data_IF_115849843421
#
_entry.id   IF_115849843421
#
_cell.length_a   1.000
_cell.length_b   1.000
_cell.length_c   1.000
_cell.angle_alpha   90.00
_cell.angle_beta   90.00
_cell.angle_gamma   90.00
#
_symmetry.space_group_name_H-M   'P 1'
#
loop_
_entity.id
_entity.type
_entity.pdbx_description
1 polymer ?
#
# COMPACT_ATOMS: atom_id res chain seq x y z
N UNK A 1 -48.08 -7.46 5.54
CA UNK A 1 -46.47 -7.64 5.76
C UNK A 1 -46.26 -7.55 7.30
N UNK A 2 -45.91 -8.13 8.30
CA UNK A 2 -45.27 -7.39 9.35
C UNK A 2 -44.04 -6.78 9.90
N UNK A 3 -43.89 -5.39 10.52
CA UNK A 3 -43.04 -4.69 10.67
C UNK A 3 -41.54 -5.49 11.17
N UNK A 4 -41.57 -6.48 11.35
CA UNK A 4 -40.47 -7.31 11.74
C UNK A 4 -40.11 -7.92 10.01
N UNK A 5 -40.81 -8.46 9.05
CA UNK A 5 -40.32 -9.11 7.84
C UNK A 5 -39.58 -7.84 7.35
N UNK A 6 -40.74 -6.15 7.34
CA UNK A 6 -39.93 -5.32 6.67
C UNK A 6 -38.84 -4.80 6.82
N UNK A 7 -38.12 -4.73 8.25
CA UNK A 7 -36.91 -4.41 8.89
C UNK A 7 -35.79 -5.84 8.28
N UNK A 8 -36.29 -6.97 8.29
CA UNK A 8 -34.79 -8.14 7.87
C UNK A 8 -34.88 -8.11 6.33
N UNK A 9 -35.97 -7.66 5.37
CA UNK A 9 -35.76 -7.39 4.32
C UNK A 9 -34.60 -5.87 3.99
N UNK A 10 -35.27 -5.15 4.78
CA UNK A 10 -34.30 -4.01 4.33
C UNK A 10 -32.74 -4.11 4.99
N UNK A 11 -32.49 -4.96 6.31
CA UNK A 11 -31.30 -4.90 6.91
C UNK A 11 -30.78 -5.83 5.49
N UNK A 12 -31.08 -7.06 4.92
CA UNK A 12 -30.82 -8.09 4.17
C UNK A 12 -30.52 -7.05 2.56
N UNK A 13 -31.01 -6.29 2.12
CA UNK A 13 -31.20 -5.51 1.06
C UNK A 13 -29.81 -4.62 1.02
N UNK A 14 -29.63 -4.01 2.34
CA UNK A 14 -28.78 -3.21 2.76
C UNK A 14 -27.25 -4.17 2.95
N UNK A 15 -27.04 -4.80 3.54
CA UNK A 15 -26.26 -5.67 3.27
C UNK A 15 -26.10 -6.25 1.75
N UNK A 16 -26.50 -6.48 1.13
CA UNK A 16 -26.39 -6.19 -0.49
C UNK A 16 -26.04 -5.70 -1.03
N UNK A 17 -26.37 -4.48 -0.27
CA UNK A 17 -25.61 -3.08 -1.29
C UNK A 17 -24.67 -2.85 -0.82
N UNK A 18 -24.31 -3.62 0.54
CA UNK A 18 -22.64 -3.25 0.77
C UNK A 18 -21.73 -4.20 0.03
N UNK A 19 -22.55 -5.31 -0.01
CA UNK A 19 -21.94 -6.60 -0.77
C UNK A 19 -21.56 -6.58 -2.29
N UNK A 20 -22.36 -5.91 -2.72
CA UNK A 20 -22.41 -5.65 -4.24
C UNK A 20 -21.35 -4.82 -4.90
N UNK A 21 -20.65 -3.78 -3.82
CA UNK A 21 -19.60 -3.12 -4.01
C UNK A 21 -18.14 -3.93 -4.38
N UNK A 22 -18.41 -5.26 -3.64
CA UNK A 22 -17.41 -6.30 -3.80
C UNK A 22 -17.51 -7.17 -5.28
N UNK A 23 -18.90 -7.45 -5.28
CA UNK A 23 -19.07 -8.52 -6.27
C UNK A 23 -19.04 -8.73 -7.61
N UNK A 24 -18.47 -7.90 -8.00
CA UNK A 24 -18.23 -7.30 -9.88
C UNK A 24 -16.94 -7.34 -10.41
N UNK A 25 -15.27 -7.99 -9.52
CA UNK A 25 -13.92 -8.12 -10.05
C UNK A 25 -14.35 -9.19 -11.13
N UNK A 26 -13.98 -8.96 -12.57
CA UNK A 26 -13.63 -9.59 -13.39
C UNK A 26 -12.63 -9.59 -13.50
N UNK A 27 -11.74 -10.31 -13.01
CA UNK A 27 -10.20 -10.13 -13.51
C UNK A 27 -9.68 -10.30 -14.87
N UNK A 28 -9.53 -8.66 -15.27
CA UNK A 28 -8.99 -8.11 -16.51
C UNK A 28 -6.80 -8.59 -16.11
N UNK A 29 -6.51 -9.64 -15.62
CA UNK A 29 -5.31 -10.05 -15.09
C UNK A 29 -5.02 -10.76 -16.58
N UNK A 30 -5.82 -11.74 -17.12
CA UNK A 30 -5.16 -11.73 -18.44
C UNK A 30 -4.61 -11.04 -19.55
N UNK A 31 -5.09 -9.84 -19.78
CA UNK A 31 -4.35 -8.54 -20.79
C UNK A 31 -2.98 -8.00 -20.24
N UNK A 32 -3.10 -7.96 -18.79
CA UNK A 32 -1.64 -7.80 -18.23
C UNK A 32 -0.71 -8.40 -18.38
N UNK A 33 -0.49 -10.00 -18.27
CA UNK A 33 0.18 -11.18 -18.50
C UNK A 33 1.36 -10.81 -19.87
N UNK A 34 0.85 -9.74 -20.78
CA UNK A 34 1.33 -9.82 -21.94
C UNK A 34 1.73 -8.20 -22.03
N UNK A 35 1.16 -7.29 -20.91
CA UNK A 35 2.25 -6.17 -20.71
C UNK A 35 3.67 -5.86 -20.09
N UNK A 36 4.83 -5.80 -20.80
CA UNK A 36 6.03 -5.48 -20.51
C UNK A 36 6.32 -5.98 -19.18
N UNK A 37 7.20 -6.93 -18.74
CA UNK A 37 8.14 -7.29 -18.05
C UNK A 37 9.12 -6.39 -17.50
N UNK A 38 8.45 -5.69 -15.88
CA UNK A 38 8.85 -4.16 -15.45
C UNK A 38 10.43 -5.02 -15.03
N UNK A 39 11.26 -4.30 -15.30
CA UNK A 39 12.54 -4.24 -15.14
C UNK A 39 12.65 -4.35 -13.68
N UNK A 40 13.16 -5.35 -13.00
CA UNK A 40 13.30 -5.20 -11.40
C UNK A 40 13.83 -3.93 -10.76
N UNK A 41 13.67 -3.17 -9.95
CA UNK A 41 14.48 -1.98 -8.90
C UNK A 41 15.63 -2.26 -9.58
N UNK A 42 16.90 -1.75 -10.08
CA UNK A 42 18.27 -1.63 -10.02
C UNK A 42 18.62 -1.44 -8.47
N UNK A 43 18.60 -2.63 -7.67
CA UNK A 43 19.21 -2.63 -6.56
C UNK A 43 20.79 -2.92 -6.47
N UNK A 44 21.54 -3.15 -7.86
CA UNK A 44 23.17 -3.10 -8.08
C UNK A 44 23.44 -1.85 -7.87
N UNK A 45 23.01 -1.13 -7.59
CA UNK A 45 22.95 0.78 -7.38
C UNK A 45 23.09 0.96 -5.90
N UNK A 46 22.79 0.26 -5.42
CA UNK A 46 22.45 0.97 -3.74
C UNK A 46 23.46 0.57 -2.84
N UNK A 47 23.95 1.09 -1.82
CA UNK A 47 25.23 1.17 -1.22
C UNK A 47 24.54 0.45 0.55
N UNK A 48 25.33 -0.66 0.75
CA UNK A 48 25.44 -1.19 1.86
C UNK A 48 25.74 -0.10 3.45
N UNK A 49 24.82 -0.23 4.13
CA UNK A 49 24.82 0.81 5.01
C UNK A 49 25.49 -0.61 6.56
N UNK A 50 26.85 -0.59 6.39
CA UNK A 50 27.01 -1.55 7.30
C UNK A 50 27.31 -1.62 9.12
N UNK A 51 27.48 0.27 8.77
CA UNK A 51 27.42 0.63 10.52
C UNK A 51 26.20 0.56 10.77
N UNK A 52 25.15 0.40 10.31
CA UNK A 52 23.67 1.11 10.71
C UNK A 52 23.18 0.19 12.12
N UNK A 53 22.96 1.22 13.26
CA UNK A 53 22.74 0.78 14.52
C UNK A 53 21.37 1.58 14.50
N UNK A 54 20.19 0.33 14.43
CA UNK A 54 19.01 0.64 14.69
C UNK A 54 18.46 0.87 16.16
N UNK A 55 19.22 0.35 16.77
CA UNK A 55 18.72 1.11 18.45
C UNK A 55 18.68 2.23 18.76
N UNK A 56 20.03 2.96 18.20
CA UNK A 56 20.31 4.33 18.54
C UNK A 56 19.77 5.17 17.23
N UNK A 57 19.48 4.76 15.88
CA UNK A 57 18.57 5.48 15.07
C UNK A 57 17.65 6.04 15.15
N UNK A 58 17.51 7.43 15.63
CA UNK A 58 15.89 7.57 15.97
C UNK A 58 15.12 7.61 14.77
N UNK A 59 13.61 8.04 14.26
CA UNK A 59 12.52 8.07 13.61
C UNK A 59 13.19 9.39 12.81
N UNK A 60 13.26 9.60 11.23
CA UNK A 60 13.32 10.33 10.60
C UNK A 60 12.29 11.86 10.73
N UNK A 61 12.87 12.83 11.59
CA UNK A 61 12.02 13.63 11.82
C UNK A 61 11.37 14.32 10.80
N UNK A 62 10.07 14.65 10.78
CA UNK A 62 9.07 15.12 9.76
C UNK A 62 8.37 16.87 10.17
N UNK A 63 8.86 17.50 9.27
CA UNK A 63 8.45 19.22 9.49
C UNK A 63 7.42 19.35 9.02
N UNK A 64 5.99 18.76 8.39
CA UNK A 64 5.41 19.17 7.88
C UNK A 64 4.98 20.86 7.33
N UNK A 65 4.94 21.87 8.34
CA UNK A 65 4.59 22.91 8.63
C UNK A 65 5.66 23.76 8.06
N UNK A 66 5.21 24.98 6.90
CA UNK A 66 6.18 26.27 6.48
C UNK A 66 5.09 26.83 6.89
N UNK A 67 5.52 28.00 7.21
CA UNK A 67 5.03 29.81 7.37
C UNK A 67 4.66 29.77 6.13
N UNK A 68 3.52 30.46 6.32
CA UNK A 68 3.06 31.67 5.16
C UNK A 68 1.67 30.65 4.77
N UNK A 69 1.06 31.16 3.17
CA UNK A 69 -0.17 30.95 2.78
C UNK A 69 -0.01 29.74 2.20
N UNK A 70 -1.17 28.61 3.04
CA UNK A 70 -1.80 26.98 2.70
C UNK A 70 -1.85 26.95 1.01
N UNK A 71 -1.46 26.27 0.48
CA UNK A 71 -1.53 25.95 -0.77
C UNK A 71 -1.41 24.30 -1.39
N UNK A 72 -2.56 23.74 -1.22
CA UNK A 72 -2.92 22.60 -1.60
C UNK A 72 -2.02 22.39 -3.14
N UNK A 73 -1.10 20.99 -2.82
CA UNK A 73 0.10 20.57 -4.02
C UNK A 73 0.15 19.02 -4.03
N UNK A 74 0.36 18.49 -4.93
CA UNK A 74 0.67 17.62 -4.97
C UNK A 74 2.11 17.11 -3.92
N UNK A 75 2.78 17.98 -3.84
CA UNK A 75 3.66 17.52 -3.11
C UNK A 75 5.18 16.46 -3.06
N UNK A 76 5.16 16.42 -4.21
CA UNK A 76 5.98 15.04 -5.05
C UNK A 76 7.45 15.70 -4.52
N UNK A 77 8.30 14.75 -4.26
CA UNK A 77 9.62 15.06 -4.24
C UNK A 77 10.48 13.77 -5.14
N UNK A 78 11.51 13.88 -5.76
CA UNK A 78 12.64 12.20 -5.88
C UNK A 78 12.70 11.80 -4.56
N UNK A 79 12.92 10.66 -4.31
CA UNK A 79 13.29 10.28 -3.49
C UNK A 79 14.35 9.26 -3.70
N UNK A 80 15.56 9.44 -3.14
CA UNK A 80 16.80 8.60 -2.93
C UNK A 80 16.84 7.43 -2.97
N UNK A 81 17.10 6.21 -3.53
CA UNK A 81 17.24 4.87 -3.74
C UNK A 81 16.74 4.48 -2.31
N UNK A 82 18.10 4.91 -1.51
CA UNK A 82 18.51 4.71 -0.56
C UNK A 82 17.20 5.18 0.61
N UNK A 83 16.93 5.87 1.09
CA UNK A 83 15.62 6.11 1.54
C UNK A 83 14.22 5.46 1.38
N UNK A 84 13.79 4.65 0.71
CA UNK A 84 13.27 3.77 0.09
C UNK A 84 12.48 3.41 1.71
N UNK A 85 12.93 2.48 2.48
CA UNK A 85 12.42 1.22 3.56
C UNK A 85 13.18 2.10 4.42
N UNK A 86 12.70 2.74 5.53
CA UNK A 86 13.56 3.37 6.43
C UNK A 86 13.11 2.45 7.70
N UNK A 87 14.27 2.26 8.64
CA UNK A 87 14.13 1.35 9.55
C UNK A 87 14.88 2.22 11.04
N UNK A 88 14.41 2.30 11.82
CA UNK A 88 14.50 2.96 12.86
C UNK A 88 14.74 2.27 14.11
N UNK A 89 14.72 2.97 15.62
CA UNK A 89 14.66 2.23 16.98
C UNK A 89 13.08 1.39 17.70
N UNK A 90 12.33 2.35 16.33
CA UNK A 90 10.86 1.77 16.74
C UNK A 90 10.59 0.42 15.89
N UNK A 91 11.32 -0.03 14.81
CA UNK A 91 11.18 -0.95 14.35
C UNK A 91 10.88 -2.64 15.00
N UNK A 92 11.08 -2.65 16.31
CA UNK A 92 11.03 -3.78 17.29
C UNK A 92 9.30 -3.83 17.63
N UNK A 93 9.28 -2.91 18.41
CA UNK A 93 7.91 -2.61 18.57
C UNK A 93 6.45 -2.87 17.73
N UNK A 94 6.83 -1.84 16.73
CA UNK A 94 6.19 -1.67 15.76
C UNK A 94 5.92 -3.25 14.99
N UNK A 95 6.97 -4.05 14.87
CA UNK A 95 6.88 -5.19 13.96
C UNK A 95 6.32 -6.41 15.40
N UNK A 96 5.94 -6.20 16.59
CA UNK A 96 5.67 -6.67 17.95
C UNK A 96 3.99 -6.55 17.67
N UNK A 97 4.03 -5.25 17.63
CA UNK A 97 2.36 -5.00 17.16
C UNK A 97 1.86 -5.38 15.70
N UNK A 98 2.30 -5.30 14.62
CA UNK A 98 2.06 -5.78 13.37
C UNK A 98 1.74 -7.03 13.47
N UNK A 99 2.21 -8.17 14.65
CA UNK A 99 1.89 -9.93 14.27
C UNK A 99 1.27 -9.75 14.94
N UNK A 100 0.68 -8.90 16.19
CA UNK A 100 -0.47 -9.06 17.41
C UNK A 100 -1.40 -8.52 16.37
N UNK A 101 -1.86 -7.75 15.51
CA UNK A 101 -2.93 -7.07 14.55
C UNK A 101 -3.06 -8.28 13.52
N UNK A 102 -2.31 -8.45 12.97
CA UNK A 102 -2.94 -9.85 12.35
C UNK A 102 -2.95 -10.97 12.97
N UNK A 103 -2.45 -11.61 13.84
CA UNK A 103 -3.04 -12.42 14.79
C UNK A 103 -4.50 -12.17 15.25
N UNK A 104 -5.41 -10.68 15.82
CA UNK A 104 -6.23 -10.69 16.49
C UNK A 104 -7.21 -10.47 15.50
N UNK A 105 -6.60 -9.13 14.33
CA UNK A 105 -7.90 -8.43 13.59
C UNK A 105 -7.16 -8.65 11.89
N UNK A 106 -6.77 -10.03 11.67
CA UNK A 106 -6.15 -10.17 10.32
C UNK A 106 -6.98 -9.25 9.20
N UNK A 107 -8.25 -9.33 9.28
CA UNK A 107 -9.22 -8.73 8.13
C UNK A 107 -8.68 -7.66 8.22
N UNK A 108 -8.56 -6.54 9.55
CA UNK A 108 -8.30 -5.01 9.26
C UNK A 108 -7.22 -4.67 9.11
N UNK A 109 -6.48 -5.52 9.00
CA UNK A 109 -5.03 -4.84 8.32
C UNK A 109 -4.17 -5.57 7.57
N UNK A 110 -5.11 -6.92 6.99
CA UNK A 110 -4.68 -7.29 5.48
C UNK A 110 -5.94 -7.52 4.64
N UNK A 111 -5.62 -7.45 3.34
CA UNK A 111 -6.26 -8.09 2.65
C UNK A 111 -6.09 -8.02 1.11
N UNK A 112 -5.98 -8.95 0.08
CA UNK A 112 -5.77 -9.02 -0.95
C UNK A 112 -7.25 -9.51 -1.75
N UNK A 113 -6.84 -9.23 -2.96
CA UNK A 113 -8.45 -9.63 -3.68
C UNK A 113 -7.62 -10.11 -4.92
N UNK A 114 -8.57 -10.80 -5.69
CA UNK A 114 -8.07 -11.73 -6.92
C UNK A 114 -7.77 -10.61 -8.18
N UNK A 115 -6.57 -10.62 -8.16
CA UNK A 115 -5.49 -10.83 -9.42
C UNK A 115 -4.29 -9.47 -9.01
N UNK A 116 -4.26 -9.45 -7.48
CA UNK A 116 -3.24 -8.69 -6.65
C UNK A 116 -2.17 -9.92 -6.62
N UNK A 117 -1.70 -11.22 -6.81
CA UNK A 117 -0.86 -11.95 -6.75
C UNK A 117 0.58 -11.72 -7.32
N UNK A 118 0.24 -11.25 -8.43
CA UNK A 118 1.99 -10.84 -9.11
C UNK A 118 2.49 -9.59 -8.51
N UNK A 119 1.63 -8.51 -8.29
CA UNK A 119 1.90 -8.04 -7.50
C UNK A 119 2.35 -7.69 -5.88
N UNK A 120 1.70 -8.90 -5.41
CA UNK A 120 2.35 -8.85 -4.30
C UNK A 120 3.27 -9.90 -4.15
N UNK A 121 3.99 -10.71 -5.13
CA UNK A 121 5.22 -11.53 -5.52
C UNK A 121 6.30 -10.19 -5.47
N UNK A 122 5.75 -9.37 -6.61
CA UNK A 122 6.88 -8.40 -7.02
C UNK A 122 7.52 -7.90 -5.92
N UNK A 123 6.55 -7.13 -5.54
CA UNK A 123 6.70 -6.20 -4.45
C UNK A 123 7.40 -6.72 -3.15
N UNK A 124 7.47 -8.53 -2.84
CA UNK A 124 7.93 -9.12 -1.64
C UNK A 124 9.69 -9.15 -1.98
N UNK A 125 9.71 -9.58 -3.54
CA UNK A 125 10.99 -9.66 -4.25
C UNK A 125 11.75 -8.36 -3.86
N UNK A 126 11.00 -7.21 -4.32
CA UNK A 126 11.63 -5.69 -3.98
C UNK A 126 12.39 -5.50 -2.84
N UNK A 127 11.36 -5.56 -1.84
CA UNK A 127 11.91 -5.25 -0.35
C UNK A 127 12.78 -6.19 0.00
N UNK A 128 12.55 -7.73 -0.56
CA UNK A 128 13.94 -8.55 0.39
C UNK A 128 15.51 -8.04 -0.73
N UNK A 129 15.19 -7.81 -1.77
CA UNK A 129 15.98 -7.45 -2.47
C UNK A 129 16.64 -6.17 -1.78
N UNK A 130 15.82 -5.32 -1.78
CA UNK A 130 16.06 -3.77 -1.04
C UNK A 130 17.21 -3.78 0.67
N UNK A 131 16.29 -5.08 1.14
CA UNK A 131 16.90 -4.95 2.70
C UNK A 131 18.22 -5.55 2.71
N UNK A 132 18.06 -6.94 2.16
CA UNK A 132 19.33 -7.67 2.09
C UNK A 132 20.81 -6.76 1.16
N UNK A 133 20.24 -6.07 0.32
CA UNK A 133 21.52 -4.97 -0.01
C UNK A 133 21.95 -3.89 1.00
N UNK A 134 21.06 -2.96 0.85
CA UNK A 134 21.03 -2.09 2.07
C UNK A 134 21.38 -2.41 3.52
N UNK A 135 20.64 -3.11 4.38
CA UNK A 135 21.11 -4.07 5.62
C UNK A 135 21.91 -5.49 5.67
N UNK A 136 22.59 -5.41 5.34
CA UNK A 136 22.91 -7.62 5.11
C UNK A 136 23.62 -8.08 6.38
N UNK A 137 23.83 -6.96 7.32
CA UNK A 137 23.82 -7.65 8.88
C UNK A 137 23.00 -8.05 9.46
N UNK A 138 21.98 -7.52 9.01
CA UNK A 138 20.26 -7.66 9.59
C UNK A 138 19.52 -8.43 8.55
N UNK A 139 19.55 -8.51 7.15
CA UNK A 139 18.87 -9.35 6.47
C UNK A 139 19.59 -10.14 5.57
N UNK A 140 19.37 -11.49 5.11
CA UNK A 140 20.15 -11.94 4.09
C UNK A 140 19.50 -13.38 3.83
N UNK A 141 19.60 -14.39 2.64
CA UNK A 141 18.89 -15.28 2.46
C UNK A 141 19.90 -16.13 2.73
N UNK A 142 19.60 -17.51 3.74
CA UNK A 142 21.21 -18.45 3.81
C UNK A 142 21.21 -19.09 2.81
N UNK A 143 22.91 -19.63 3.14
CA UNK A 143 23.32 -20.47 1.84
C UNK A 143 22.79 -21.41 1.83
N UNK A 144 22.69 -21.80 2.78
CA UNK A 144 21.77 -23.47 2.65
C UNK A 144 20.71 -23.95 2.04
N UNK A 145 19.78 -22.29 2.09
CA UNK A 145 18.40 -22.05 1.60
C UNK A 145 17.85 -20.81 1.10
N UNK A 146 18.37 -20.48 0.38
CA UNK A 146 18.11 -19.26 -0.63
C UNK A 146 16.69 -19.17 -0.91
N UNK A 147 15.67 -19.76 -0.97
CA UNK A 147 14.52 -19.22 -0.73
C UNK A 147 13.75 -19.13 0.33
N UNK A 148 14.80 -18.02 1.51
CA UNK A 148 14.17 -18.23 2.37
C UNK A 148 15.05 -16.55 2.85
N UNK A 149 14.61 -15.78 3.26
CA UNK A 149 15.23 -14.67 4.05
C UNK A 149 14.72 -14.86 5.49
N UNK A 150 16.13 -14.54 5.64
CA UNK A 150 16.24 -14.75 7.46
C UNK A 150 16.39 -13.35 7.88
N UNK A 151 15.19 -12.60 8.94
CA UNK A 151 15.54 -11.22 9.65
C UNK A 151 16.03 -11.31 11.20
N UNK A 152 17.68 -11.32 10.95
CA UNK A 152 18.22 -11.26 12.11
C UNK A 152 18.04 -10.08 13.59
N UNK A 153 17.01 -9.04 13.15
CA UNK A 153 16.52 -8.01 13.88
C UNK A 153 15.46 -9.14 15.15
N UNK A 154 14.41 -9.85 13.96
CA UNK A 154 13.59 -10.69 14.52
C UNK A 154 13.64 -11.95 15.03
N UNK A 155 14.67 -12.28 14.53
CA UNK A 155 15.77 -14.18 14.60
C UNK A 155 14.58 -14.65 13.93
N UNK A 156 13.24 -14.02 12.83
CA UNK A 156 12.24 -14.76 12.17
C UNK A 156 12.71 -14.86 10.69
N UNK A 157 12.84 -16.35 9.88
CA UNK A 157 12.71 -17.00 8.38
C UNK A 157 11.64 -16.87 8.08
N UNK A 158 11.63 -16.78 6.66
CA UNK A 158 10.24 -16.36 5.96
C UNK A 158 10.55 -17.31 4.46
N UNK A 159 9.69 -17.74 4.05
CA UNK A 159 9.95 -18.25 2.49
C UNK A 159 9.39 -16.74 1.41
N UNK A 160 10.54 -16.86 0.45
CA UNK A 160 10.24 -15.59 0.15
C UNK A 160 10.09 -16.71 -1.85
N UNK A 161 10.34 -18.06 -1.78
CA UNK A 161 10.13 -18.36 -3.01
C UNK A 161 9.17 -19.51 -2.89
N UNK A 162 8.31 -19.77 -4.28
CA UNK A 162 7.38 -20.97 -4.42
C UNK A 162 7.65 -22.07 -3.99
N UNK A 163 6.43 -22.82 -3.14
CA UNK A 163 5.50 -22.55 -3.04
C UNK A 163 5.77 -21.97 -1.37
N UNK A 164 4.60 -20.86 -1.46
CA UNK A 164 5.18 -19.80 0.09
C UNK A 164 4.23 -20.50 0.68
N UNK A 165 4.65 -20.33 2.17
CA UNK A 165 4.34 -20.64 3.36
C UNK A 165 2.93 -20.03 3.89
N UNK A 166 3.36 -18.45 3.74
CA UNK A 166 2.39 -17.52 3.88
C UNK A 166 2.14 -16.22 2.66
N UNK A 167 0.86 -15.56 2.84
CA UNK A 167 1.05 -14.57 1.58
C UNK A 167 2.05 -13.99 1.73
N UNK A 168 2.82 -13.67 0.58
CA UNK A 168 3.50 -12.86 -0.25
C UNK A 168 3.93 -11.22 0.70
N UNK A 169 2.56 -10.60 0.63
CA UNK A 169 2.70 -9.14 1.17
C UNK A 169 2.10 -9.11 2.48
N UNK A 170 1.88 -10.56 3.65
CA UNK A 170 2.16 -10.46 4.54
C UNK A 170 3.68 -10.62 5.23
N UNK A 171 4.27 -11.43 4.45
CA UNK A 171 5.64 -11.61 4.48
C UNK A 171 6.44 -10.72 4.26
N UNK A 172 6.31 -9.57 3.07
CA UNK A 172 6.51 -7.95 3.04
C UNK A 172 6.21 -7.12 4.28
N UNK A 173 5.26 -7.44 4.55
CA UNK A 173 5.32 -6.37 6.18
C UNK A 173 5.43 -6.67 7.40
N UNK A 174 5.50 -8.41 7.29
CA UNK A 174 6.80 -8.61 8.07
C UNK A 174 8.24 -8.40 8.34
N UNK A 175 8.78 -7.71 6.94
CA UNK A 175 9.81 -7.20 7.03
C UNK A 175 10.44 -5.40 6.89
N UNK A 176 8.90 -5.29 6.06
CA UNK A 176 9.25 -3.66 6.14
C UNK A 176 8.24 -2.93 6.97
N UNK A 177 8.97 -1.84 7.80
CA UNK A 177 8.40 -1.11 8.46
C UNK A 177 6.60 -0.48 8.31
N UNK A 178 6.76 0.11 7.06
CA UNK A 178 6.11 0.91 5.90
C UNK A 178 4.32 0.10 6.03
N UNK A 179 3.49 0.65 6.07
CA UNK A 179 2.14 0.04 5.40
C UNK A 179 2.20 0.14 4.01
N UNK A 180 1.79 -1.16 3.44
CA UNK A 180 2.02 -1.31 1.75
C UNK A 180 0.73 -1.32 1.44
N UNK A 181 0.62 -0.61 0.30
CA UNK A 181 -0.97 -0.01 -0.69
C UNK A 181 -0.60 -0.91 -2.24
N UNK A 182 -1.11 -2.22 -2.81
CA UNK A 182 -0.78 -2.17 -4.12
C UNK A 182 -1.97 -1.59 -4.97
N UNK A 183 -2.01 -0.68 -5.65
CA UNK A 183 -2.61 -0.09 -6.56
C UNK A 183 -2.43 -0.69 -8.00
N UNK A 184 -3.36 -1.70 -8.67
CA UNK A 184 -3.62 -2.01 -9.81
C UNK A 184 -4.30 -1.62 -10.73
N UNK A 185 -3.41 -0.77 -11.93
CA UNK A 185 -4.94 -0.25 -13.14
C UNK A 185 -5.78 -1.07 -13.60
N UNK A 186 -6.29 -0.41 -14.07
CA UNK A 186 -7.82 -1.46 -14.90
C UNK A 186 -8.02 -3.13 -14.40
N UNK A 187 -8.12 -3.15 -12.51
CA UNK A 187 -8.48 -4.16 -12.18
C UNK A 187 -10.09 -4.14 -12.13
N UNK A 188 -10.45 -2.62 -11.93
CA UNK A 188 -11.96 -2.48 -12.04
C UNK A 188 -12.63 -1.82 -13.06
N UNK A 189 -13.75 -1.42 -12.73
CA UNK A 189 -15.06 -1.19 -14.23
C UNK A 189 -14.46 -0.30 -15.06
N UNK A 190 -12.83 0.91 -14.38
CA UNK A 190 -12.77 1.73 -15.45
C UNK A 190 -11.20 1.54 -15.39
N UNK A 191 -10.41 0.44 -17.08
CA UNK A 191 -9.35 0.09 -17.59
C UNK A 191 -8.14 1.67 -17.18
N UNK A 192 -9.29 2.44 -17.31
CA UNK A 192 -7.90 3.60 -16.96
C UNK A 192 -7.70 4.04 -15.39
N UNK A 193 -8.29 3.88 -14.26
CA UNK A 193 -7.91 3.77 -13.21
C UNK A 193 -7.40 3.04 -12.36
N UNK A 194 -6.34 3.20 -11.16
CA UNK A 194 -5.63 2.65 -10.42
C UNK A 194 -6.65 2.05 -9.18
N UNK A 195 -6.57 0.78 -8.65
CA UNK A 195 -7.82 0.17 -7.78
C UNK A 195 -6.86 -0.25 -6.40
N UNK A 196 -7.04 -0.12 -5.14
CA UNK A 196 -6.66 -0.86 -4.14
C UNK A 196 -6.60 -2.22 -4.18
N UNK A 197 -6.01 -2.95 -4.60
CA UNK A 197 -6.18 -4.36 -4.70
C UNK A 197 -5.67 -5.34 -4.04
N UNK A 198 -4.22 -4.92 -2.87
CA UNK A 198 -4.44 -5.63 -1.81
C UNK A 198 -3.25 -4.49 -1.02
N UNK A 199 -3.91 -4.59 0.18
CA UNK A 199 -2.40 -3.96 1.03
C UNK A 199 -2.58 -4.63 2.85
N UNK A 200 -1.26 -4.24 3.22
CA UNK A 200 -1.21 -4.41 4.62
C UNK A 200 -0.99 -3.04 5.30
N UNK A 201 -1.78 -2.57 5.95
CA UNK A 201 -1.92 -1.51 6.76
C UNK A 201 -2.65 -1.86 8.23
N UNK A 202 -1.70 -1.37 9.10
CA UNK A 202 -1.45 -1.60 10.37
C UNK A 202 -2.03 -0.13 11.22
N UNK A 203 -1.77 0.99 10.69
CA UNK A 203 -1.80 2.55 11.11
C UNK A 203 -2.12 3.61 10.45
N UNK A 204 -3.54 3.08 8.95
CA UNK A 204 -4.01 3.54 8.46
C UNK A 204 -4.54 5.24 8.61
N UNK A 205 -4.07 6.44 8.88
CA UNK A 205 -4.62 7.71 9.41
C UNK A 205 -5.72 7.87 8.55
N UNK A 206 -7.23 7.71 9.27
CA UNK A 206 -8.30 8.70 9.09
C UNK A 206 -8.99 7.38 8.53
N UNK A 207 -8.83 5.94 8.02
CA UNK A 207 -9.58 5.18 7.25
C UNK A 207 -9.77 3.87 7.93
N UNK A 208 -10.17 2.84 7.39
CA UNK A 208 -10.19 1.88 7.73
C UNK A 208 -10.28 0.99 6.14
N UNK A 209 -9.19 -0.70 6.24
CA UNK A 209 -8.44 -0.93 4.98
C UNK A 209 -10.28 -1.64 4.41
N UNK A 210 -11.20 -2.39 5.46
CA UNK A 210 -12.34 -2.48 5.31
C UNK A 210 -13.16 -2.07 4.37
N UNK A 211 -13.21 -1.10 4.73
CA UNK A 211 -14.20 0.07 4.22
C UNK A 211 -13.71 0.16 2.77
N UNK A 212 -12.25 0.47 2.36
CA UNK A 212 -11.85 0.85 1.26
C UNK A 212 -10.97 -0.20 0.12
N UNK A 213 -11.13 -1.10 0.49
CA UNK A 213 -10.22 -2.18 -0.39
C UNK A 213 -11.62 -2.57 -1.47
N UNK A 214 -10.25 -2.54 -2.81
CA UNK A 214 -11.26 -2.34 -3.87
C UNK A 214 -11.72 -1.25 -4.70
N UNK A 215 -11.15 -0.24 -3.98
CA UNK A 215 -12.02 1.13 -4.30
C UNK A 215 -11.18 1.52 -4.86
N UNK A 216 -10.91 2.66 -5.97
CA UNK A 216 -10.62 3.64 -6.81
C UNK A 216 -9.62 4.60 -6.61
N UNK A 217 -8.24 4.74 -7.24
CA UNK A 217 -7.35 5.96 -6.45
C UNK A 217 -8.22 7.16 -5.85
N UNK A 218 -9.16 7.46 -6.89
CA UNK A 218 -10.31 8.61 -6.94
C UNK A 218 -11.26 8.64 -5.78
N UNK A 219 -11.65 7.29 -5.11
CA UNK A 219 -12.57 6.85 -4.54
C UNK A 219 -11.90 7.06 -3.00
N UNK A 220 -10.98 6.87 -3.00
CA UNK A 220 -10.20 6.81 -1.73
C UNK A 220 -9.56 8.09 -1.29
N UNK A 221 -9.96 8.98 -1.91
CA UNK A 221 -9.90 10.36 -1.61
C UNK A 221 -10.73 11.16 -1.35
N UNK A 222 -12.09 10.48 -1.88
CA UNK A 222 -13.35 11.64 -1.96
C UNK A 222 -14.24 12.66 -0.86
N UNK A 223 -13.03 11.81 0.34
CA UNK A 223 -13.33 12.72 1.86
C UNK A 223 -12.60 13.64 1.90
N UNK A 224 -11.59 14.11 1.06
CA UNK A 224 -10.87 14.38 1.52
C UNK A 224 -11.13 16.62 0.63
N UNK A 225 -11.31 17.24 1.79
CA UNK A 225 -11.64 18.76 1.11
C UNK A 225 -10.69 19.07 0.38
N UNK A 226 -11.28 19.49 -0.68
CA UNK A 226 -10.76 20.77 -1.36
C UNK A 226 -9.72 19.48 -2.47
N UNK A 227 -10.04 18.39 -2.21
CA UNK A 227 -9.07 17.16 -3.16
C UNK A 227 -9.82 17.12 -4.75
N UNK A 228 -11.05 16.80 -4.80
CA UNK A 228 -11.51 17.01 -6.20
C UNK A 228 -11.33 18.23 -6.95
N UNK A 229 -10.93 19.54 -6.41
CA UNK A 229 -11.11 20.74 -7.26
C UNK A 229 -9.60 20.73 -7.68
N UNK A 230 -8.75 20.37 -7.26
CA UNK A 230 -7.72 20.64 -6.75
C UNK A 230 -6.53 19.62 -7.37
N UNK A 231 -6.46 18.32 -7.33
CA UNK A 231 -5.52 17.59 -7.65
C UNK A 231 -6.15 16.26 -7.83
N UNK A 232 -7.22 15.92 -7.70
CA UNK A 232 -8.10 15.15 -8.51
C UNK A 232 -6.94 15.00 -10.26
N UNK A 233 -7.50 16.06 -11.12
CA UNK A 233 -6.86 15.97 -12.69
C UNK A 233 -5.14 15.73 -12.66
N UNK A 234 -4.65 15.88 -12.06
CA UNK A 234 -3.42 15.75 -11.77
C UNK A 234 -2.71 14.75 -11.43
N UNK A 235 -3.77 14.09 -10.32
CA UNK A 235 -3.45 12.41 -9.53
C UNK A 235 -3.74 11.81 -10.97
N UNK A 236 -4.91 11.42 -10.90
CA UNK A 236 -5.58 10.61 -12.32
C UNK A 236 -7.42 11.42 -12.95
N UNK A 237 -7.03 10.95 -13.89
CA UNK A 237 -7.88 11.85 -15.01
C UNK A 237 -9.06 10.35 -15.51
N UNK A 238 -10.24 11.02 -14.95
CA UNK A 238 -11.47 10.02 -15.53
C UNK A 238 -11.64 10.32 -16.52
N UNK A 239 -12.25 9.00 -17.53
CA UNK A 239 -12.84 9.46 -18.57
C UNK A 239 -14.17 10.48 -18.82
N UNK A 240 -13.96 11.62 -19.56
CA UNK A 240 -15.29 12.61 -20.37
C UNK A 240 -15.89 12.14 -21.30
N UNK A 241 -16.83 11.68 -21.61
CA UNK A 241 -17.62 10.89 -22.78
C UNK A 241 -18.11 12.56 -23.63
N UNK A 242 -17.55 13.11 -23.56
CA UNK A 242 -17.86 14.70 -24.02
C UNK A 242 -16.92 14.98 -24.69
N UNK A 243 -15.42 14.39 -24.45
CA UNK A 243 -13.93 14.62 -25.11
C UNK A 243 -14.11 14.26 -26.46
N UNK A 244 -13.39 14.52 -27.47
CA UNK A 244 -12.83 14.30 -28.38
C UNK A 244 -11.92 12.83 -27.85
N UNK A 245 -11.83 11.65 -28.01
CA UNK A 245 -10.92 11.07 -27.85
C UNK A 245 -9.53 10.67 -27.84
N UNK A 246 -8.97 11.62 -28.77
CA UNK A 246 -7.96 11.36 -28.87
C UNK A 246 -7.04 12.60 -27.81
N UNK A 247 -7.69 13.22 -27.44
CA UNK A 247 -7.40 14.65 -26.36
C UNK A 247 -8.00 13.69 -25.27
N UNK A 248 -9.00 12.85 -24.57
CA UNK A 248 -8.94 12.23 -23.38
C UNK A 248 -7.54 11.28 -23.95
N UNK A 249 -7.38 10.63 -24.39
CA UNK A 249 -6.15 9.52 -24.13
C UNK A 249 -5.18 10.38 -23.97
N UNK A 250 -4.63 11.63 -24.62
CA UNK A 250 -3.51 12.52 -24.15
C UNK A 250 -3.81 12.93 -22.94
N UNK A 251 -5.03 13.79 -22.58
CA UNK A 251 -4.96 13.63 -20.86
C UNK A 251 -4.52 12.70 -19.99
N UNK A 252 -5.26 11.82 -20.37
CA UNK A 252 -4.84 10.44 -19.22
C UNK A 252 -3.65 10.00 -19.13
N UNK A 253 -2.68 10.14 -20.70
CA UNK A 253 -1.51 9.70 -20.42
C UNK A 253 -0.39 10.81 -19.78
N UNK A 254 -1.13 11.86 -19.56
CA UNK A 254 -0.56 12.89 -18.64
C UNK A 254 -0.70 12.68 -17.30
N UNK A 255 -1.75 11.78 -16.43
CA UNK A 255 -2.02 11.70 -14.87
C UNK A 255 -0.24 11.36 -14.66
N UNK A 256 -0.55 11.46 -12.87
CA UNK A 256 0.80 11.85 -12.44
C UNK A 256 1.09 9.99 -12.37
N UNK A 257 0.06 9.26 -12.06
CA UNK A 257 0.34 7.33 -11.82
C UNK A 257 0.69 6.43 -12.78
N UNK A 258 0.42 7.32 -14.14
CA UNK A 258 0.54 6.70 -15.45
C UNK A 258 2.06 6.88 -16.23
N UNK A 259 2.38 8.12 -15.48
CA UNK A 259 3.80 8.71 -15.63
C UNK A 259 4.84 8.65 -14.79
N UNK A 260 4.60 7.60 -13.87
CA UNK A 260 5.28 6.74 -12.38
C UNK A 260 6.56 6.02 -13.19
N UNK A 261 7.45 5.85 -13.30
CA UNK A 261 8.46 4.82 -13.63
C UNK A 261 9.11 3.73 -12.56
N UNK A 262 9.09 3.22 -12.75
CA UNK A 262 9.97 2.18 -11.89
C UNK A 262 11.51 2.43 -11.54
N UNK A 263 12.15 2.93 -12.53
CA UNK A 263 13.61 3.14 -11.79
C UNK A 263 13.57 4.58 -11.25
N UNK A 264 11.88 5.54 -10.60
CA UNK A 264 12.83 6.75 -10.47
C UNK A 264 11.37 7.31 -9.33
N UNK A 265 11.65 6.44 -8.27
CA UNK A 265 10.70 6.77 -7.04
C UNK A 265 10.48 8.19 -6.52
N UNK A 266 9.53 8.26 -5.63
CA UNK A 266 9.27 9.01 -5.72
C UNK A 266 8.49 9.28 -4.25
N UNK A 267 8.83 10.34 -3.37
CA UNK A 267 7.92 10.79 -1.67
C UNK A 267 7.04 11.94 -1.74
N UNK A 268 6.15 11.75 -0.84
CA UNK A 268 5.53 13.00 -0.34
C UNK A 268 5.21 12.37 1.19
N UNK A 269 4.50 13.52 1.71
CA UNK A 269 4.54 13.98 2.52
C UNK A 269 3.16 14.38 3.53
N UNK A 270 2.94 13.39 4.47
CA UNK A 270 1.01 13.72 4.64
C UNK A 270 1.27 14.16 6.14
N UNK A 271 0.45 14.46 7.01
CA UNK A 271 0.39 14.36 8.53
C UNK A 271 -1.41 13.91 8.79
N UNK A 272 -1.23 13.87 9.87
CA UNK A 272 -2.31 14.38 10.96
C UNK A 272 -1.82 14.36 12.08
N UNK A 273 -3.07 15.06 13.14
CA UNK A 273 -2.47 14.82 14.36
C UNK A 273 -3.85 13.60 15.53
N UNK A 274 -2.55 13.06 16.05
CA UNK A 274 -3.53 12.12 17.02
C UNK A 274 -2.90 12.42 18.37
N UNK A 275 -3.69 12.27 19.17
CA UNK A 275 -4.09 12.64 20.70
C UNK A 275 -3.72 11.63 21.56
N UNK A 276 -3.44 10.25 21.00
CA UNK A 276 -2.75 9.82 21.95
C UNK A 276 -1.54 8.39 21.11
N UNK A 277 -1.14 7.70 21.76
CA UNK A 277 0.11 7.21 21.40
C UNK A 277 -0.32 5.73 20.78
N UNK A 278 -1.69 5.32 20.86
CA UNK A 278 -2.33 4.26 20.18
C UNK A 278 -2.23 4.46 18.75
N UNK A 279 -1.66 3.12 18.20
CA UNK A 279 -1.76 3.47 16.79
C UNK A 279 -3.19 3.14 16.18
N UNK A 280 -3.97 4.08 15.59
CA UNK A 280 -5.55 3.89 15.37
C UNK A 280 -6.17 2.84 14.26
N UNK A 281 -6.01 1.58 14.63
CA UNK A 281 -6.84 0.72 14.25
C UNK A 281 -8.08 0.06 14.66
N UNK A 282 -9.11 0.06 14.21
CA UNK A 282 -10.47 -0.88 14.93
C UNK A 282 -9.95 -1.61 15.69
N UNK A 283 -8.77 -2.60 15.43
CA UNK A 283 -8.76 -3.76 16.36
C UNK A 283 -8.69 -3.20 17.47
N UNK A 284 -7.59 -2.29 18.01
CA UNK A 284 -7.35 -1.82 19.40
C UNK A 284 -8.55 -0.70 19.82
N UNK A 285 -9.70 -0.47 19.76
CA UNK A 285 -10.48 -0.15 19.92
C UNK A 285 -11.20 -0.89 20.74
N UNK A 286 -11.66 -2.11 20.25
CA UNK A 286 -12.33 -2.88 21.50
C UNK A 286 -12.51 -3.52 23.04
N UNK A 287 -10.93 -2.37 23.25
CA UNK A 287 -10.30 -2.56 25.06
C UNK A 287 -10.73 -1.32 25.90
N UNK A 288 -11.40 -0.66 25.42
CA UNK A 288 -12.07 0.78 26.62
C UNK A 288 -13.37 0.78 26.65
#
# INVERSE_FOLDING_TARGET
MSLTLAIVLLLLAISLLFSSKVTNWKPLVEQWARGTATQPLDVECLKPNADFDIRNTEPRPYRPWRSGKFVMTMGIRKMPREDWLLLDNRYFEEQKLRRHLLHENRRGVFQALPGSEMACREVLAEIVAFLTRRYPQWFYCPTQNPDYVHNALTGRTFKVAEPYENHPLEVAAQLAKEDINLLIQGAGPDPNQFYLLASYSMAPAGWHLEERIGWSLMDLHETVPGWEEKLREPVERRCQPRLKKYIERFLIARSFFRRLKADAPVERYNYFLQTTDEFHSRALRNRI
#
